data_IF_056975937525
#
_entry.id   IF_056975937525
#
_cell.length_a   1.000
_cell.length_b   1.000
_cell.length_c   1.000
_cell.angle_alpha   90.00
_cell.angle_beta   90.00
_cell.angle_gamma   90.00
#
_symmetry.space_group_name_H-M   'P 1'
#
loop_
_entity.id
_entity.type
_entity.pdbx_description
1 polymer ?
#
# COMPACT_ATOMS: atom_id res chain seq x y z
N UNK A 1 -12.97 5.46 50.88
CA UNK A 1 -13.15 4.77 50.12
C UNK A 1 -12.02 5.13 49.19
N UNK A 2 -11.09 5.68 48.60
CA UNK A 2 -10.44 5.44 47.52
C UNK A 2 -11.15 4.75 45.91
N UNK A 3 -12.15 5.63 45.24
CA UNK A 3 -12.36 4.84 43.80
C UNK A 3 -10.93 3.86 43.03
N UNK A 4 -11.18 2.80 42.51
CA UNK A 4 -10.12 1.81 42.07
C UNK A 4 -9.51 3.07 41.07
N UNK A 5 -7.95 3.68 40.91
CA UNK A 5 -7.63 4.08 39.42
C UNK A 5 -7.92 2.91 38.13
N UNK A 6 -9.02 3.45 37.64
CA UNK A 6 -8.81 2.82 36.41
C UNK A 6 -7.98 3.08 35.62
N UNK A 7 -7.48 2.34 34.71
CA UNK A 7 -6.34 2.49 33.61
C UNK A 7 -6.74 3.57 32.61
N UNK A 8 -5.93 4.37 32.14
CA UNK A 8 -6.46 5.63 30.99
C UNK A 8 -6.20 5.10 29.47
N UNK A 9 -7.47 5.08 28.92
CA UNK A 9 -7.87 4.18 27.82
C UNK A 9 -6.65 4.70 26.64
N UNK A 10 -6.10 4.62 26.13
CA UNK A 10 -5.29 5.24 24.79
C UNK A 10 -6.01 5.96 24.18
N UNK A 11 -5.55 7.15 24.18
CA UNK A 11 -6.63 8.33 23.20
C UNK A 11 -5.34 8.74 22.49
N UNK A 12 -5.52 9.78 21.08
CA UNK A 12 -4.52 9.94 20.13
C UNK A 12 -3.68 11.09 21.19
N UNK A 13 -3.32 11.50 21.91
CA UNK A 13 -2.57 12.02 23.29
C UNK A 13 -1.16 11.32 23.74
N UNK A 14 -1.75 10.16 24.07
CA UNK A 14 -0.90 8.92 24.74
C UNK A 14 -0.60 7.74 23.68
N UNK A 15 -1.12 7.18 22.83
CA UNK A 15 -1.25 6.50 22.18
C UNK A 15 0.44 6.28 20.97
N UNK A 16 0.99 5.33 21.40
CA UNK A 16 2.10 5.42 20.42
C UNK A 16 1.96 4.65 19.48
N UNK A 17 1.73 4.75 18.62
CA UNK A 17 1.79 4.18 16.85
C UNK A 17 2.52 2.62 16.92
N UNK A 18 2.23 1.47 16.93
CA UNK A 18 2.58 0.18 17.08
C UNK A 18 3.02 -0.35 15.13
N UNK A 19 4.01 -0.58 14.91
CA UNK A 19 4.49 -0.91 13.70
C UNK A 19 2.86 -1.94 13.01
N UNK A 20 2.26 -2.78 13.86
CA UNK A 20 1.20 -3.38 13.15
C UNK A 20 0.35 -2.86 12.99
N UNK A 21 -0.16 -1.34 13.88
CA UNK A 21 -1.21 -0.45 13.31
C UNK A 21 -0.70 0.25 12.32
N UNK A 22 0.33 0.99 11.96
CA UNK A 22 0.89 1.60 10.93
C UNK A 22 0.50 0.86 10.10
N UNK A 23 1.41 -0.24 9.83
CA UNK A 23 0.85 -1.06 8.25
C UNK A 23 -0.34 -1.75 7.97
N UNK A 24 -1.65 -1.94 8.72
CA UNK A 24 -2.84 -1.89 8.98
C UNK A 24 -3.20 -0.71 8.22
N UNK A 25 -3.59 0.75 8.99
CA UNK A 25 -3.45 1.72 8.41
C UNK A 25 -3.10 2.16 6.97
N UNK A 26 -2.01 1.78 6.71
CA UNK A 26 -1.03 1.84 5.33
C UNK A 26 -1.67 1.24 4.46
N UNK A 27 -1.94 -0.47 4.44
CA UNK A 27 -2.85 -1.35 3.70
C UNK A 27 -3.97 -0.62 3.12
N UNK A 28 -5.12 -0.26 4.43
CA UNK A 28 -6.16 0.83 3.40
C UNK A 28 -5.99 1.67 2.84
N UNK A 29 -5.12 2.66 3.05
CA UNK A 29 -4.72 3.29 2.46
C UNK A 29 -4.18 3.30 1.03
N UNK A 30 -3.49 2.53 0.83
CA UNK A 30 -3.09 1.88 -0.57
C UNK A 30 -4.07 1.39 -1.32
N UNK A 31 -5.10 0.64 -0.78
CA UNK A 31 -6.09 0.28 -1.50
C UNK A 31 -6.80 0.74 -1.85
N UNK A 32 -7.29 1.93 -1.19
CA UNK A 32 -8.48 3.35 -1.86
C UNK A 32 -6.95 3.98 -3.17
N UNK A 33 -5.69 4.30 -2.98
CA UNK A 33 -5.09 4.57 -3.87
C UNK A 33 -4.82 3.89 -5.12
N UNK A 34 -4.84 2.59 -4.90
CA UNK A 34 -4.96 1.15 -6.47
C UNK A 34 -6.37 1.29 -6.67
N UNK A 35 -7.67 1.30 -6.06
CA UNK A 35 -8.96 1.95 -6.52
C UNK A 35 -8.93 3.39 -7.50
N UNK A 36 -8.07 4.60 -7.09
CA UNK A 36 -8.15 5.72 -8.18
C UNK A 36 -7.56 5.28 -9.12
N UNK A 37 -6.59 4.54 -8.81
CA UNK A 37 -5.29 4.18 -10.02
C UNK A 37 -5.77 3.09 -10.90
N UNK A 38 -6.71 2.52 -10.68
CA UNK A 38 -7.39 2.05 -11.69
C UNK A 38 -8.03 2.09 -12.77
N UNK A 39 -9.10 3.62 -12.19
CA UNK A 39 -9.36 4.30 -13.22
C UNK A 39 -8.40 5.12 -14.13
N UNK A 40 -7.32 5.34 -13.54
CA UNK A 40 -6.14 5.58 -14.87
C UNK A 40 -5.57 4.75 -15.80
N UNK A 41 -5.66 3.51 -15.47
CA UNK A 41 -5.38 2.41 -16.38
C UNK A 41 -6.27 2.09 -16.98
N UNK A 42 -7.55 1.88 -16.54
CA UNK A 42 -8.77 2.10 -17.41
C UNK A 42 -8.72 2.64 -18.71
N UNK A 43 -8.62 4.11 -18.32
CA UNK A 43 -8.65 5.43 -19.09
C UNK A 43 -7.47 5.13 -20.32
N UNK A 44 -5.94 4.28 -20.03
CA UNK A 44 -5.00 4.04 -20.77
C UNK A 44 -5.45 3.06 -21.41
N UNK A 45 -6.15 1.97 -21.31
CA UNK A 45 -6.46 0.57 -21.62
C UNK A 45 -7.86 1.08 -23.11
N UNK A 46 -8.59 2.16 -22.42
CA UNK A 46 -9.61 2.51 -23.39
C UNK A 46 -8.97 3.32 -24.54
N UNK A 47 -7.68 4.09 -24.18
CA UNK A 47 -7.26 4.97 -25.27
C UNK A 47 -6.58 3.81 -25.86
N UNK A 48 -5.90 3.00 -25.67
CA UNK A 48 -5.52 1.60 -26.74
C UNK A 48 -6.21 1.52 -27.36
N UNK A 49 -7.48 1.17 -27.22
CA UNK A 49 -8.36 0.78 -28.27
C UNK A 49 -9.02 2.38 -29.02
N UNK A 50 -8.99 3.28 -28.83
CA UNK A 50 -9.44 4.44 -29.15
C UNK A 50 -8.93 4.64 -30.59
N UNK A 51 -7.42 4.33 -30.85
CA UNK A 51 -6.54 4.46 -31.49
C UNK A 51 -5.27 5.54 -31.47
N UNK A 52 -4.46 5.73 -32.91
CA UNK A 52 -3.36 6.05 -32.51
C UNK A 52 -3.74 7.41 -31.41
N UNK A 53 -4.48 8.67 -32.19
CA UNK A 53 -4.71 10.02 -30.62
C UNK A 53 -4.97 10.10 -30.00
N UNK A 54 -6.38 8.86 -29.36
CA UNK A 54 -6.24 8.63 -28.32
C UNK A 54 -4.90 8.43 -27.21
N UNK A 55 -4.48 6.86 -27.91
CA UNK A 55 -3.52 6.46 -27.41
C UNK A 55 -2.32 7.68 -27.03
N UNK A 56 -1.82 8.63 -27.95
CA UNK A 56 -0.89 9.54 -27.65
C UNK A 56 -1.03 10.50 -26.61
N UNK A 57 -2.20 10.84 -26.78
CA UNK A 57 -3.15 11.81 -25.60
C UNK A 57 -2.20 11.03 -23.85
N UNK A 58 -2.98 9.87 -23.77
CA UNK A 58 -2.81 9.28 -22.83
C UNK A 58 -1.31 8.90 -22.62
N UNK A 59 -0.43 8.22 -23.62
CA UNK A 59 0.55 8.11 -23.40
C UNK A 59 1.75 9.40 -22.89
N UNK A 60 1.35 10.44 -23.55
CA UNK A 60 1.61 11.39 -23.20
C UNK A 60 1.58 12.15 -22.08
N UNK A 61 0.47 11.86 -21.27
CA UNK A 61 0.29 12.24 -19.69
C UNK A 61 1.70 10.97 -19.14
N UNK A 62 1.45 9.86 -19.00
CA UNK A 62 2.09 8.97 -18.16
C UNK A 62 3.77 9.18 -18.47
N UNK A 63 3.80 9.78 -20.26
CA UNK A 63 5.73 9.52 -19.98
C UNK A 63 5.98 11.06 -19.40
N UNK A 64 5.02 12.06 -18.91
CA UNK A 64 5.80 13.32 -18.29
C UNK A 64 5.93 12.99 -16.61
N UNK A 65 6.75 13.82 -16.06
CA UNK A 65 7.24 13.77 -14.92
C UNK A 65 6.49 13.35 -14.06
N UNK A 66 5.30 14.30 -13.59
CA UNK A 66 4.18 13.84 -13.30
C UNK A 66 3.08 12.66 -13.24
N UNK A 67 2.93 12.02 -14.77
CA UNK A 67 2.68 10.72 -14.46
C UNK A 67 3.28 9.86 -14.53
N UNK A 68 4.69 10.12 -14.41
CA UNK A 68 6.09 8.60 -13.78
C UNK A 68 6.08 8.61 -12.01
N UNK A 69 5.93 10.03 -11.63
CA UNK A 69 5.42 10.14 -9.91
C UNK A 69 4.54 9.28 -9.87
N UNK A 70 3.00 9.23 -10.25
CA UNK A 70 1.48 9.00 -10.25
C UNK A 70 2.03 7.57 -10.47
N UNK A 71 2.12 7.08 -11.15
CA UNK A 71 3.09 5.46 -12.01
C UNK A 71 3.82 5.12 -10.56
N UNK A 72 4.85 5.33 -10.06
CA UNK A 72 6.01 5.40 -9.18
C UNK A 72 5.26 4.86 -7.75
N UNK A 73 4.43 5.78 -7.90
CA UNK A 73 3.51 5.95 -5.85
C UNK A 73 2.85 4.33 -6.19
N UNK A 74 2.25 4.41 -7.28
CA UNK A 74 0.68 3.51 -7.80
C UNK A 74 1.65 2.12 -7.55
N UNK A 75 3.17 2.03 -8.68
CA UNK A 75 3.69 0.50 -8.13
C UNK A 75 4.53 -0.23 -6.95
N UNK A 76 4.50 1.39 -5.71
CA UNK A 76 5.10 0.80 -4.51
C UNK A 76 3.80 0.41 -4.31
N UNK A 77 2.55 1.42 -3.97
CA UNK A 77 1.16 0.95 -3.03
C UNK A 77 1.07 -0.58 -3.93
N UNK A 78 1.03 -1.16 -4.86
CA UNK A 78 0.44 -2.14 -5.35
C UNK A 78 1.31 -3.44 -4.62
N UNK A 79 2.40 -2.95 -5.01
CA UNK A 79 3.42 -4.26 -4.30
C UNK A 79 3.24 -4.00 -2.71
N UNK A 80 3.45 -2.92 -2.06
CA UNK A 80 2.67 -3.18 -0.42
C UNK A 80 1.91 -3.76 -0.25
N UNK A 81 0.58 -3.09 -0.84
CA UNK A 81 -0.56 -4.08 -0.84
C UNK A 81 -1.08 -5.22 -1.11
N UNK A 82 -0.27 -5.95 -1.81
CA UNK A 82 -0.16 -7.38 -2.04
C UNK A 82 0.89 -8.62 -1.31
N UNK A 83 2.00 -7.56 -0.78
CA UNK A 83 2.89 -8.59 -0.10
C UNK A 83 2.23 -8.50 1.94
N UNK A 84 1.40 -6.92 1.97
CA UNK A 84 1.02 -7.42 3.18
C UNK A 84 -0.88 -8.18 2.98
N UNK A 85 -1.04 -7.79 1.78
CA UNK A 85 -2.47 -8.96 1.72
C UNK A 85 -2.33 -10.50 1.89
N UNK A 86 -1.26 -10.54 1.32
CA UNK A 86 -0.90 -12.35 1.58
C UNK A 86 -0.39 -12.17 3.56
N UNK A 87 -0.11 -11.22 3.50
CA UNK A 87 0.19 -11.54 5.34
C UNK A 87 -0.94 -11.43 6.15
N UNK A 88 -2.33 -10.89 5.42
CA UNK A 88 -3.34 -10.71 5.98
C UNK A 88 -4.03 -12.12 6.02
N UNK A 89 -3.60 -12.93 4.59
CA UNK A 89 -4.47 -14.35 4.56
C UNK A 89 -3.45 -15.10 5.03
N UNK A 90 -2.29 -14.95 5.38
CA UNK A 90 -1.71 -15.86 6.06
C UNK A 90 -2.51 -16.06 7.84
N UNK A 91 -2.27 -14.52 8.30
CA UNK A 91 -3.60 -14.57 9.52
C UNK A 91 -4.91 -15.47 9.48
N UNK A 92 -5.61 -15.34 8.66
CA UNK A 92 -7.20 -15.77 8.47
C UNK A 92 -6.85 -17.26 8.61
N UNK A 93 -5.96 -17.30 7.76
CA UNK A 93 -5.25 -19.58 7.84
C UNK A 93 -4.48 -19.64 8.95
N UNK A 94 -4.77 -18.64 10.49
CA UNK A 94 -4.37 -19.09 11.32
C UNK A 94 -2.40 -19.26 11.83
N UNK A 95 -1.65 -18.55 11.00
CA UNK A 95 -0.62 -18.20 11.10
C UNK A 95 0.29 -17.67 11.85
N UNK A 96 0.98 -17.18 12.16
CA UNK A 96 2.11 -15.98 12.84
C UNK A 96 1.45 -14.87 12.99
N UNK A 97 0.59 -15.23 14.30
CA UNK A 97 0.08 -14.37 15.41
C UNK A 97 1.03 -14.45 16.67
N UNK A 98 2.25 -14.66 16.71
CA UNK A 98 3.41 -14.17 17.72
C UNK A 98 3.69 -12.79 17.35
N UNK A 99 3.94 -12.16 18.35
CA UNK A 99 3.91 -11.08 18.69
C UNK A 99 5.07 -10.79 17.52
N UNK A 100 6.41 -11.65 18.35
CA UNK A 100 7.75 -11.44 16.86
C UNK A 100 7.83 -11.82 15.55
N UNK A 101 6.74 -12.84 15.09
CA UNK A 101 6.42 -12.87 14.11
C UNK A 101 6.00 -11.88 13.39
N UNK A 102 5.01 -11.17 13.97
CA UNK A 102 4.05 -10.24 13.38
C UNK A 102 5.05 -9.12 13.31
N UNK A 103 6.00 -8.61 13.67
CA UNK A 103 7.03 -7.37 13.60
C UNK A 103 8.15 -8.15 12.61
N UNK A 104 7.82 -8.96 12.58
CA UNK A 104 9.48 -10.14 11.56
C UNK A 104 8.60 -9.48 9.96
N UNK A 105 7.56 -10.12 9.90
CA UNK A 105 6.88 -9.86 8.37
C UNK A 105 6.61 -8.94 7.83
N UNK A 106 6.09 -8.22 9.47
CA UNK A 106 5.96 -6.52 8.75
C UNK A 106 7.16 -5.88 8.12
N UNK A 107 8.51 -5.81 8.37
CA UNK A 107 9.35 -6.07 8.26
C UNK A 107 9.71 -6.19 6.59
N UNK A 108 9.40 -7.41 6.42
CA UNK A 108 9.55 -8.23 5.60
C UNK A 108 9.09 -7.68 4.16
N UNK A 109 7.62 -7.01 4.84
CA UNK A 109 6.91 -6.71 3.84
C UNK A 109 6.84 -5.61 3.31
N UNK A 110 7.25 -4.71 3.91
CA UNK A 110 8.22 -2.86 3.49
C UNK A 110 8.96 -3.71 2.74
N UNK A 111 10.28 -4.19 3.18
CA UNK A 111 11.53 -4.52 2.35
C UNK A 111 11.48 -5.39 1.13
N UNK A 112 10.35 -6.13 0.75
CA UNK A 112 9.88 -6.71 -0.46
C UNK A 112 9.60 -5.95 -1.15
N UNK A 113 8.35 -4.82 -0.67
CA UNK A 113 7.61 -4.09 -1.56
C UNK A 113 8.19 -3.14 -2.61
N UNK A 114 9.15 -2.66 -1.79
CA UNK A 114 10.54 -1.36 -1.87
C UNK A 114 11.51 -1.98 -2.78
N UNK A 115 11.91 -2.98 -2.37
CA UNK A 115 12.86 -4.01 -3.88
C UNK A 115 12.06 -4.28 -4.79
N UNK A 116 11.10 -4.62 -4.75
CA UNK A 116 10.02 -5.20 -6.26
C UNK A 116 9.80 -3.72 -6.95
N UNK A 117 9.59 -2.47 -6.37
CA UNK A 117 9.35 -1.34 -6.41
C UNK A 117 10.69 -0.97 -7.50
N UNK A 118 11.54 -0.69 -6.67
CA UNK A 118 13.08 -0.21 -7.53
C UNK A 118 13.22 -1.57 -8.40
N UNK A 119 13.58 -2.56 -8.25
CA UNK A 119 13.54 -3.58 -9.54
C UNK A 119 13.00 -3.62 -11.02
N UNK A 120 11.60 -3.10 -10.94
CA UNK A 120 10.44 -2.71 -11.27
C UNK A 120 11.29 -1.74 -12.72
N UNK A 121 11.55 -0.57 -11.92
CA UNK A 121 11.89 0.50 -12.30
C UNK A 121 12.97 0.73 -12.89
N UNK A 122 14.16 -0.42 -12.54
CA UNK A 122 15.22 -0.52 -13.22
C UNK A 122 15.38 -0.84 -14.41
N UNK A 123 14.22 -2.01 -14.79
CA UNK A 123 14.32 -2.74 -15.83
C UNK A 123 13.41 -1.88 -17.22
#
# INVERSE_FOLDING_TARGET
MTAPRRPLSPHLQVYRPQLTSVLSILHRGTGMILALGALLITWWLVSVAGGPAAYQAAHGFFSAWFGKLLLFIWTLCTFYHLCNGIRHLAWDAGYGFQLSTAYLSGKIVVGVALGLTVLVWLL
#
